data_IF_236531605514
#
_entry.id   IF_236531605514
#
_cell.length_a   1.000
_cell.length_b   1.000
_cell.length_c   1.000
_cell.angle_alpha   90.00
_cell.angle_beta   90.00
_cell.angle_gamma   90.00
#
_symmetry.space_group_name_H-M   'P 1'
#
loop_
_entity.id
_entity.type
_entity.pdbx_description
1 polymer ?
#
# COMPACT_ATOMS: atom_id res chain seq x y z
N UNK A 1 -24.34 -38.15 16.45
CA UNK A 1 -23.95 -36.59 16.50
C UNK A 1 -25.47 -36.64 17.25
N UNK A 2 -24.75 -35.80 18.29
CA UNK A 2 -26.28 -35.66 19.75
C UNK A 2 -25.85 -34.25 19.43
N UNK A 3 -27.52 -33.69 19.80
CA UNK A 3 -27.84 -32.22 20.07
C UNK A 3 -27.51 -31.46 21.53
N UNK A 4 -26.64 -30.57 21.55
CA UNK A 4 -26.09 -29.97 23.08
C UNK A 4 -24.55 -30.59 23.07
N UNK A 5 -24.37 -31.75 22.31
CA UNK A 5 -22.87 -32.42 22.89
C UNK A 5 -21.53 -31.56 22.19
N UNK A 6 -20.44 -32.40 22.65
CA UNK A 6 -19.26 -31.50 21.99
C UNK A 6 -19.09 -31.74 20.42
N UNK A 7 -18.62 -30.53 20.29
CA UNK A 7 -18.44 -29.76 19.16
C UNK A 7 -16.65 -31.30 18.55
N UNK A 8 -16.77 -31.59 16.86
CA UNK A 8 -15.81 -32.71 16.52
C UNK A 8 -14.42 -31.17 16.41
N UNK A 9 -13.62 -31.44 17.33
CA UNK A 9 -12.11 -31.42 17.14
C UNK A 9 -12.72 -29.41 17.43
N UNK A 10 -12.61 -29.47 18.27
CA UNK A 10 -12.85 -27.67 19.32
C UNK A 10 -11.50 -26.77 18.84
N UNK A 11 -11.68 -25.70 18.48
CA UNK A 11 -10.85 -24.66 18.73
C UNK A 11 -10.00 -24.93 19.10
N UNK A 12 -8.54 -25.20 19.56
CA UNK A 12 -7.40 -25.02 20.73
C UNK A 12 -6.79 -23.71 20.62
N UNK A 13 -6.17 -22.97 21.92
CA UNK A 13 -5.72 -21.94 22.16
C UNK A 13 -4.23 -21.96 21.31
N UNK A 14 -3.67 -23.20 21.59
CA UNK A 14 -2.34 -22.94 20.81
C UNK A 14 -1.94 -23.66 19.36
N UNK A 15 -3.30 -23.03 18.25
CA UNK A 15 -3.55 -22.69 16.97
C UNK A 15 -2.02 -21.91 16.57
N UNK A 16 -1.49 -22.40 15.82
CA UNK A 16 -0.48 -21.34 15.25
C UNK A 16 -0.97 -20.03 14.17
N UNK A 17 -0.86 -19.38 15.10
CA UNK A 17 -1.91 -17.81 14.27
C UNK A 17 -0.75 -17.12 13.99
N UNK A 18 0.46 -17.06 14.44
CA UNK A 18 1.56 -16.02 14.15
C UNK A 18 2.01 -16.48 12.51
N UNK A 19 2.91 -16.16 11.75
CA UNK A 19 3.87 -16.43 10.67
C UNK A 19 4.63 -15.70 11.04
N UNK A 20 5.90 -15.93 10.86
CA UNK A 20 7.35 -15.35 10.72
C UNK A 20 7.54 -15.57 9.05
N UNK A 21 8.07 -13.87 8.68
CA UNK A 21 8.73 -13.64 6.99
C UNK A 21 10.22 -13.06 7.46
N UNK A 22 10.56 -13.14 6.75
CA UNK A 22 12.43 -12.85 6.77
C UNK A 22 12.37 -10.97 6.81
N UNK A 23 13.12 -10.83 7.41
CA UNK A 23 12.85 -9.49 7.36
C UNK A 23 13.39 -8.43 5.76
N UNK A 24 14.71 -9.35 4.92
CA UNK A 24 15.01 -9.33 3.18
C UNK A 24 13.49 -9.07 2.50
N UNK A 25 12.27 -9.57 2.42
CA UNK A 25 11.34 -9.92 2.16
C UNK A 25 10.20 -8.77 2.47
N UNK A 26 10.24 -8.94 4.08
CA UNK A 26 9.34 -7.80 4.14
C UNK A 26 9.60 -6.40 3.52
N UNK A 27 11.53 -5.85 3.64
CA UNK A 27 11.98 -5.02 2.95
C UNK A 27 11.36 -4.60 1.35
N UNK A 28 12.11 -6.24 0.59
CA UNK A 28 11.18 -5.99 -0.16
C UNK A 28 10.08 -5.85 -1.08
N UNK A 29 9.07 -6.47 -0.12
CA UNK A 29 7.87 -5.79 0.02
C UNK A 29 7.53 -4.58 -0.38
N UNK A 30 7.83 -3.73 0.69
CA UNK A 30 7.84 -1.99 1.00
C UNK A 30 8.55 -1.56 -0.39
N UNK A 31 9.61 -1.54 -0.75
CA UNK A 31 10.56 -1.37 -2.10
C UNK A 31 9.31 -1.51 -3.20
N UNK A 32 9.10 -2.32 -3.55
CA UNK A 32 7.76 -3.08 -4.54
C UNK A 32 7.16 -2.35 -4.40
N UNK A 33 6.21 -1.73 -2.86
CA UNK A 33 5.01 -0.87 -3.35
C UNK A 33 5.29 0.24 -3.53
N UNK A 34 6.44 1.10 -3.25
CA UNK A 34 7.08 2.51 -3.25
C UNK A 34 7.10 3.00 -4.63
N UNK A 35 7.88 1.92 -5.28
CA UNK A 35 8.04 1.80 -6.69
C UNK A 35 6.94 2.24 -7.27
N UNK A 36 5.84 1.03 -6.97
CA UNK A 36 4.60 1.02 -7.51
C UNK A 36 3.92 2.08 -7.92
N UNK A 37 4.08 3.05 -6.59
CA UNK A 37 2.99 4.00 -6.04
C UNK A 37 3.56 5.15 -7.23
N UNK A 38 4.80 5.52 -7.65
CA UNK A 38 4.97 5.97 -8.45
C UNK A 38 4.04 5.89 -10.08
N UNK A 39 4.04 5.09 -10.24
CA UNK A 39 3.29 4.80 -11.92
C UNK A 39 2.05 4.62 -11.65
N UNK A 40 1.75 5.92 -12.34
CA UNK A 40 -0.20 6.53 -12.71
C UNK A 40 -0.96 5.40 -12.94
N UNK A 41 -0.30 4.50 -13.93
CA UNK A 41 -1.23 3.42 -14.30
C UNK A 41 -2.05 2.08 -13.15
N UNK A 42 -0.81 1.88 -12.66
CA UNK A 42 -1.20 0.94 -11.43
C UNK A 42 -1.93 1.58 -10.22
N UNK A 43 -2.06 3.77 -9.99
CA UNK A 43 -2.77 3.88 -8.82
C UNK A 43 -3.89 4.20 -9.29
N UNK A 44 -4.17 4.28 -10.92
CA UNK A 44 -5.24 4.79 -11.50
C UNK A 44 -6.19 2.88 -11.28
N UNK A 45 -5.92 1.73 -11.62
CA UNK A 45 -6.36 0.38 -11.63
C UNK A 45 -6.57 0.08 -10.34
N UNK A 46 -5.99 0.53 -9.06
CA UNK A 46 -6.45 0.20 -7.62
C UNK A 46 -7.65 1.06 -7.28
N UNK A 47 -8.05 1.60 -8.01
CA UNK A 47 -9.06 2.77 -8.16
C UNK A 47 -9.52 4.09 -7.60
N UNK A 48 -7.76 4.82 -7.16
CA UNK A 48 -7.77 6.44 -6.93
C UNK A 48 -8.41 7.12 -7.80
N UNK A 49 -8.69 8.31 -7.70
CA UNK A 49 -9.87 9.40 -8.64
C UNK A 49 -7.93 10.42 -8.46
N UNK A 50 -7.52 10.16 -9.59
CA UNK A 50 -6.03 10.87 -9.92
C UNK A 50 -5.87 11.79 -10.98
N UNK A 51 -7.11 12.00 -11.81
CA UNK A 51 -7.30 12.75 -13.27
C UNK A 51 -6.90 14.01 -13.24
N UNK A 52 -7.44 14.60 -12.06
CA UNK A 52 -7.00 16.38 -12.05
C UNK A 52 -5.13 16.23 -11.39
N UNK A 53 -4.53 15.74 -10.79
CA UNK A 53 -3.60 15.11 -9.96
C UNK A 53 -2.53 15.85 -10.78
N UNK A 54 -1.75 16.56 -10.79
CA UNK A 54 -0.23 17.08 -11.48
C UNK A 54 0.19 15.50 -11.99
N UNK A 55 0.96 15.16 -10.42
CA UNK A 55 1.67 13.83 -10.82
C UNK A 55 1.98 13.35 -9.24
N UNK A 56 1.95 12.03 -9.89
CA UNK A 56 2.12 11.06 -8.91
C UNK A 56 3.52 10.60 -8.84
N UNK A 57 4.63 10.54 -7.76
CA UNK A 57 3.97 10.94 -6.38
C UNK A 57 4.03 12.94 -6.08
N UNK A 58 3.30 12.88 -5.81
CA UNK A 58 2.88 14.25 -5.26
C UNK A 58 3.35 14.67 -4.20
N UNK A 59 4.35 15.73 -4.30
CA UNK A 59 5.37 15.87 -3.07
C UNK A 59 5.14 17.60 -2.69
N UNK A 60 4.70 17.70 -1.51
CA UNK A 60 4.32 19.34 -1.07
C UNK A 60 5.38 19.54 0.18
N UNK A 61 5.22 21.10 -0.08
CA UNK A 61 6.26 21.71 1.55
C UNK A 61 6.76 21.36 2.95
N UNK A 62 7.28 20.89 3.57
CA UNK A 62 7.11 20.98 5.32
C UNK A 62 5.95 21.65 6.13
N UNK A 63 6.30 22.61 5.64
CA UNK A 63 4.86 23.69 6.13
C UNK A 63 3.47 22.94 6.78
N UNK A 64 3.40 21.65 5.59
CA UNK A 64 2.63 21.04 5.82
C UNK A 64 2.05 20.02 7.01
N UNK A 65 3.24 19.86 7.83
CA UNK A 65 3.19 19.01 8.86
C UNK A 65 3.15 20.17 10.42
N UNK A 66 3.37 21.40 10.15
CA UNK A 66 2.59 22.27 11.17
C UNK A 66 1.32 22.61 11.10
N UNK A 67 0.65 22.11 9.96
CA UNK A 67 -0.72 22.24 10.43
C UNK A 67 -1.54 21.59 11.69
N UNK A 68 -2.42 22.16 12.18
CA UNK A 68 -2.87 21.62 13.46
C UNK A 68 -4.84 21.47 13.36
N UNK A 69 -5.36 22.91 12.34
CA UNK A 69 -6.71 22.48 11.96
C UNK A 69 -6.78 21.88 10.74
N UNK A 70 -8.32 20.22 10.92
CA UNK A 70 -8.57 20.10 9.69
C UNK A 70 -8.90 21.25 8.52
N UNK A 71 -9.37 21.93 8.76
CA UNK A 71 -10.24 23.06 7.61
C UNK A 71 -8.63 23.41 6.80
N UNK A 72 -7.56 23.65 7.54
CA UNK A 72 -6.07 23.70 6.71
C UNK A 72 -5.78 22.78 6.21
N UNK A 73 -6.46 21.22 6.41
CA UNK A 73 -5.86 20.26 5.86
C UNK A 73 -6.67 20.25 4.39
N UNK A 74 -7.86 20.41 4.72
CA UNK A 74 -8.92 20.58 3.77
C UNK A 74 -9.09 21.21 2.69
N UNK A 75 -8.01 22.31 3.06
CA UNK A 75 -7.94 23.35 1.37
C UNK A 75 -6.66 22.99 1.20
N UNK A 76 -5.74 22.34 1.59
CA UNK A 76 -4.64 21.72 1.06
C UNK A 76 -5.25 20.97 0.06
N UNK A 77 -5.79 19.88 0.04
CA UNK A 77 -6.50 18.36 -0.28
C UNK A 77 -7.19 19.00 -1.40
N UNK A 78 -7.99 20.16 -1.48
CA UNK A 78 -8.71 20.89 -2.74
C UNK A 78 -7.64 21.50 -3.37
N UNK A 79 -6.63 22.25 -3.10
CA UNK A 79 -5.29 22.84 -4.17
C UNK A 79 -4.86 22.15 -4.73
N UNK A 80 -4.23 20.89 -3.95
CA UNK A 80 -3.67 19.64 -4.46
C UNK A 80 -4.76 18.93 -5.63
N UNK A 81 -5.93 18.79 -5.60
CA UNK A 81 -7.37 18.29 -6.42
C UNK A 81 -7.47 16.88 -6.04
N UNK A 82 -6.50 16.49 -4.79
CA UNK A 82 -6.87 14.89 -4.31
C UNK A 82 -8.61 14.68 -3.79
N UNK A 83 -9.37 16.54 -3.51
CA UNK A 83 -10.36 15.95 -2.57
C UNK A 83 -10.96 14.61 -3.38
N UNK A 84 -11.31 15.09 -4.78
CA UNK A 84 -11.79 13.99 -5.23
C UNK A 84 -12.16 12.32 -4.68
N UNK A 85 -10.67 12.11 -4.62
CA UNK A 85 -10.34 10.49 -3.77
C UNK A 85 -11.31 10.35 -2.37
N UNK A 86 -10.78 11.81 -1.59
CA UNK A 86 -11.55 12.13 -0.63
C UNK A 86 -13.25 11.53 -0.49
N UNK A 87 -13.67 12.15 -1.45
CA UNK A 87 -15.04 12.76 -1.71
C UNK A 87 -15.87 11.02 -2.25
N UNK A 88 -15.05 9.77 -2.60
CA UNK A 88 -14.95 8.90 -3.47
C UNK A 88 -15.30 7.92 -2.08
N UNK A 89 -14.25 7.96 -0.93
CA UNK A 89 -14.40 7.17 0.21
C UNK A 89 -16.18 7.84 1.14
N UNK A 90 -15.93 8.74 1.08
CA UNK A 90 -17.48 9.54 1.64
C UNK A 90 -18.92 8.78 1.09
N UNK A 91 -18.75 8.81 -0.53
CA UNK A 91 -19.93 8.17 -1.12
C UNK A 91 -19.54 6.35 -0.65
N UNK A 92 -18.25 5.88 -0.47
CA UNK A 92 -18.18 4.71 -0.16
C UNK A 92 -18.79 4.36 0.95
N UNK A 93 -18.92 5.10 1.87
CA UNK A 93 -19.17 4.47 3.49
C UNK A 93 -21.24 3.87 3.54
N UNK A 94 -21.05 2.30 3.76
CA UNK A 94 -21.98 1.38 4.36
C UNK A 94 -22.05 0.33 5.16
N UNK A 95 -22.82 0.26 5.16
CA UNK A 95 -23.37 -0.61 6.28
C UNK A 95 -22.64 -1.98 5.94
N UNK A 96 -22.12 -3.14 6.24
CA UNK A 96 -21.64 -4.42 6.49
C UNK A 96 -22.54 -4.97 5.96
N UNK A 97 -22.63 -6.07 5.47
CA UNK A 97 -23.55 -7.26 4.94
C UNK A 97 -22.90 -8.00 6.06
N UNK A 98 -23.77 -9.16 6.77
CA UNK A 98 -23.99 -10.30 8.12
C UNK A 98 -23.57 -10.05 9.30
N UNK A 99 -23.24 -11.00 10.06
CA UNK A 99 -22.95 -10.67 11.12
C UNK A 99 -22.07 -10.15 12.06
N UNK A 100 -21.20 -9.29 11.15
CA UNK A 100 -20.18 -8.80 11.61
C UNK A 100 -20.65 -7.40 12.04
N UNK A 101 -21.51 -7.09 11.48
CA UNK A 101 -22.33 -5.96 12.66
C UNK A 101 -22.44 -6.28 14.06
N UNK A 102 -22.74 -7.23 14.42
CA UNK A 102 -22.90 -7.34 15.67
C UNK A 102 -21.66 -7.62 16.73
N UNK A 103 -20.83 -7.54 15.74
CA UNK A 103 -18.91 -8.04 16.24
C UNK A 103 -17.94 -6.37 16.27
N UNK A 104 -19.27 -5.17 16.18
CA UNK A 104 -18.44 -3.73 16.35
C UNK A 104 -18.50 -3.33 15.41
N UNK A 105 -17.75 -4.27 13.73
CA UNK A 105 -17.55 -4.16 12.25
C UNK A 105 -18.76 -3.72 11.69
N UNK A 106 -19.47 -2.33 12.10
CA UNK A 106 -20.78 -2.49 11.54
C UNK A 106 -20.80 -1.83 10.47
N UNK A 107 -19.65 -0.82 9.68
CA UNK A 107 -19.27 0.47 8.95
C UNK A 107 -18.60 -0.21 7.86
N UNK A 108 -18.37 -0.04 6.83
CA UNK A 108 -17.15 -0.03 5.91
C UNK A 108 -17.09 0.94 4.86
N UNK A 109 -15.78 0.88 4.33
CA UNK A 109 -15.27 2.14 3.52
C UNK A 109 -14.39 2.02 2.89
N UNK A 110 -14.10 2.17 1.72
CA UNK A 110 -12.72 2.50 0.92
C UNK A 110 -11.96 3.28 1.47
N UNK A 111 -10.36 3.05 1.21
CA UNK A 111 -9.15 3.61 1.62
C UNK A 111 -9.20 4.73 0.64
N UNK A 112 -8.47 6.04 1.75
CA UNK A 112 -8.46 7.19 1.06
C UNK A 112 -6.78 7.22 0.52
N UNK A 113 -6.41 8.75 0.39
CA UNK A 113 -5.17 8.90 0.46
C UNK A 113 -4.01 9.00 1.44
N UNK A 114 -2.84 8.24 1.19
CA UNK A 114 -1.82 7.92 2.13
C UNK A 114 -1.28 9.54 2.25
N UNK A 115 -0.93 9.93 3.08
CA UNK A 115 -0.05 10.99 3.72
C UNK A 115 1.34 10.40 4.87
N UNK A 116 2.65 10.81 3.75
CA UNK A 116 3.78 10.60 4.75
C UNK A 116 4.28 11.55 5.11
N UNK A 117 4.94 11.69 6.62
CA UNK A 117 5.40 12.43 7.34
C UNK A 117 7.19 12.30 8.10
N UNK A 118 8.11 13.12 8.35
CA UNK A 118 8.84 12.56 9.03
C UNK A 118 8.59 13.29 10.61
N UNK A 119 8.01 13.63 10.89
CA UNK A 119 7.88 14.64 12.07
C UNK A 119 6.62 14.56 12.79
N UNK A 120 5.79 14.59 13.55
CA UNK A 120 4.98 14.83 14.03
C UNK A 120 4.52 16.28 14.59
N UNK A 121 4.61 17.77 14.13
CA UNK A 121 4.09 19.17 14.56
C UNK A 121 2.78 19.54 14.42
N UNK A 122 1.63 18.09 14.57
CA UNK A 122 0.22 18.41 14.91
C UNK A 122 -0.22 17.91 13.90
N UNK A 123 0.50 17.64 11.96
CA UNK A 123 -0.23 16.74 11.48
C UNK A 123 -1.26 15.44 11.74
N UNK A 124 -0.69 14.74 12.90
CA UNK A 124 -1.88 13.77 13.12
C UNK A 124 -3.42 14.43 13.80
N UNK A 125 -3.04 15.52 14.55
CA UNK A 125 -4.19 16.45 14.53
C UNK A 125 -5.34 16.50 13.44
N UNK A 126 -4.62 17.32 12.74
CA UNK A 126 -4.91 17.86 11.51
C UNK A 126 -5.88 16.89 10.71
N UNK A 127 -5.34 15.98 10.23
CA UNK A 127 -5.76 14.83 9.02
C UNK A 127 -6.28 13.55 9.71
N UNK A 128 -6.16 13.45 11.48
CA UNK A 128 -6.93 12.19 11.69
C UNK A 128 -8.53 12.23 11.84
N UNK A 129 -9.24 13.45 11.66
CA UNK A 129 -10.49 13.28 11.46
C UNK A 129 -11.22 13.23 9.91
N UNK A 130 -10.12 13.18 8.97
CA UNK A 130 -10.32 13.09 7.39
C UNK A 130 -10.36 11.94 7.27
N UNK A 131 -11.74 11.16 6.83
CA UNK A 131 -12.32 9.78 6.52
C UNK A 131 -11.10 8.92 5.73
N UNK A 132 -10.38 8.60 6.63
CA UNK A 132 -9.97 7.19 5.55
C UNK A 132 -8.48 7.48 5.06
N UNK A 133 -8.13 8.46 5.40
CA UNK A 133 -6.35 9.19 5.11
C UNK A 133 -5.88 8.31 5.83
N UNK A 134 -4.72 7.89 5.54
CA UNK A 134 -3.74 6.94 6.17
C UNK A 134 -2.52 8.01 6.46
N UNK A 135 -2.06 7.81 7.44
CA UNK A 135 -0.75 8.58 8.00
C UNK A 135 0.51 7.66 8.18
N UNK A 136 1.11 7.41 7.66
CA UNK A 136 2.44 6.85 8.22
C UNK A 136 3.87 7.99 8.36
N UNK A 137 4.70 7.45 9.34
CA UNK A 137 6.00 7.82 9.63
C UNK A 137 6.85 7.23 8.56
N UNK A 138 7.84 8.35 8.13
CA UNK A 138 9.44 7.93 7.23
C UNK A 138 10.23 6.72 8.01
N UNK A 139 10.37 7.11 9.78
CA UNK A 139 11.28 5.91 9.74
C UNK A 139 10.95 4.62 10.46
N UNK A 140 9.44 4.38 10.22
CA UNK A 140 8.65 2.80 10.55
C UNK A 140 7.91 3.19 9.65
N UNK A 141 8.83 2.01 8.82
CA UNK A 141 8.19 1.59 7.72
C UNK A 141 7.44 0.39 8.43
N UNK A 142 5.98 0.07 8.94
CA UNK A 142 5.01 -0.82 9.64
C UNK A 142 4.71 -1.37 8.67
N UNK A 143 5.07 -2.65 8.89
CA UNK A 143 4.43 -3.66 7.75
C UNK A 143 3.09 -4.15 7.82
N UNK A 144 2.39 -3.28 8.75
CA UNK A 144 0.99 -3.63 9.32
C UNK A 144 -0.25 -3.06 8.68
N UNK A 145 -0.08 -1.75 7.90
CA UNK A 145 -1.29 -1.45 7.47
C UNK A 145 -1.09 -1.23 5.44
N UNK A 146 -0.88 -2.63 5.29
CA UNK A 146 -1.46 -2.91 3.59
C UNK A 146 -2.73 -3.67 3.59
N UNK A 147 -4.24 -2.86 3.82
CA UNK A 147 -5.20 -3.89 3.13
C UNK A 147 -4.69 -4.28 1.95
N UNK A 148 -4.89 -5.69 2.03
CA UNK A 148 -5.14 -6.65 0.69
C UNK A 148 -4.58 -6.22 -0.52
N UNK A 149 -3.12 -6.52 -0.76
CA UNK A 149 -2.72 -6.67 -2.69
C UNK A 149 -3.00 -6.20 -3.41
N UNK A 150 -2.71 -5.01 -3.60
CA UNK A 150 -2.72 -4.26 -4.85
C UNK A 150 -1.86 -2.73 -3.61
N UNK A 151 -0.96 -2.14 -4.70
CA UNK A 151 -0.06 -1.34 -5.02
C UNK A 151 -1.38 0.26 -4.80
N UNK A 152 -0.75 1.08 -3.58
CA UNK A 152 -1.21 2.40 -3.46
C UNK A 152 -0.12 3.75 -3.95
N UNK A 153 -0.86 4.73 -4.10
CA UNK A 153 -0.75 5.92 -4.59
C UNK A 153 -0.11 6.58 -3.28
N UNK A 154 0.54 7.55 -3.42
CA UNK A 154 1.45 8.36 -2.67
C UNK A 154 1.55 9.83 -2.76
N UNK A 155 0.55 10.73 -2.28
CA UNK A 155 1.24 12.02 -1.88
C UNK A 155 2.26 12.31 -0.75
N UNK A 156 3.42 12.70 -1.24
CA UNK A 156 4.77 13.14 -0.28
C UNK A 156 4.88 13.91 -0.12
N UNK A 157 5.82 14.88 0.89
CA UNK A 157 5.96 16.04 0.97
C UNK A 157 7.22 16.76 0.51
N UNK A 158 7.67 17.93 0.36
CA UNK A 158 8.67 18.36 -0.34
C UNK A 158 10.24 18.29 -0.15
N UNK A 159 10.30 18.15 0.93
CA UNK A 159 11.84 18.24 1.54
C UNK A 159 12.34 16.60 2.06
N UNK A 160 11.53 15.86 1.40
CA UNK A 160 11.65 13.93 0.93
C UNK A 160 12.12 13.77 -0.52
N UNK A 161 12.28 14.74 -1.29
CA UNK A 161 13.28 14.66 -2.20
C UNK A 161 14.87 14.58 -2.31
N UNK A 162 15.29 15.54 -1.35
CA UNK A 162 16.98 15.13 -1.05
C UNK A 162 17.04 13.87 -0.04
N UNK A 163 16.17 13.25 1.07
CA UNK A 163 16.46 11.91 1.62
C UNK A 163 16.07 10.79 0.71
N UNK A 164 15.41 10.57 -0.33
CA UNK A 164 14.70 9.97 -1.63
C UNK A 164 16.29 10.47 -2.27
N UNK A 165 16.91 11.13 -2.16
CA UNK A 165 18.21 11.02 -3.42
C UNK A 165 19.36 10.83 -2.26
N UNK A 166 19.03 10.03 -1.41
CA UNK A 166 20.14 9.22 -0.36
C UNK A 166 19.54 7.68 -1.13
N UNK A 167 19.51 7.49 -2.45
CA UNK A 167 19.11 7.17 -3.29
C UNK A 167 19.74 5.62 -2.87
N UNK A 168 18.96 4.09 -3.03
CA UNK A 168 19.41 2.73 -2.49
C UNK A 168 20.68 2.63 -3.26
N UNK A 169 21.77 3.40 -3.01
CA UNK A 169 23.35 3.71 -4.28
C UNK A 169 23.71 4.83 -3.67
N UNK A 170 23.90 5.57 -2.96
CA UNK A 170 25.07 6.76 -2.30
C UNK A 170 25.19 6.60 -1.06
N UNK A 171 24.24 6.37 0.04
CA UNK A 171 24.76 5.92 1.27
C UNK A 171 25.28 4.55 1.44
N UNK A 172 26.47 3.79 2.12
CA UNK A 172 26.57 2.81 2.49
C UNK A 172 24.92 2.10 3.34
N UNK A 173 24.48 1.24 2.47
CA UNK A 173 23.43 0.79 3.19
C UNK A 173 23.41 0.11 4.70
N UNK A 174 23.08 0.17 5.96
CA UNK A 174 23.42 -0.56 6.94
C UNK A 174 23.86 -1.76 6.75
N UNK A 175 25.06 -2.76 7.47
CA UNK A 175 25.56 -3.25 6.13
C UNK A 175 24.65 -4.61 6.00
N UNK A 176 24.68 -5.52 5.28
CA UNK A 176 24.03 -6.16 4.54
C UNK A 176 22.70 -5.89 3.62
N UNK A 177 22.39 -4.53 3.90
CA UNK A 177 21.20 -4.16 2.75
C UNK A 177 21.43 -3.95 0.95
N UNK A 178 21.78 -4.90 0.86
CA UNK A 178 21.68 -4.16 -0.73
C UNK A 178 20.40 -4.18 -1.58
N UNK A 179 20.17 -3.52 -2.84
CA UNK A 179 18.31 -3.39 -3.32
C UNK A 179 18.66 -4.74 -4.18
N UNK A 180 17.62 -4.96 -4.15
CA UNK A 180 17.17 -5.95 -4.76
C UNK A 180 17.34 -5.93 -6.74
N UNK A 181 18.02 -7.17 -7.48
CA UNK A 181 18.20 -6.20 -8.19
C UNK A 181 17.76 -6.47 -9.22
N UNK A 182 16.96 -6.66 -10.55
CA UNK A 182 15.85 -6.56 -11.57
C UNK A 182 16.84 -7.64 -12.38
N UNK A 183 15.62 -8.90 -12.42
CA UNK A 183 16.11 -9.95 -13.41
C UNK A 183 16.06 -9.49 -14.84
N UNK A 184 15.35 -8.50 -15.41
CA UNK A 184 15.64 -7.48 -16.80
C UNK A 184 16.37 -6.55 -16.80
N UNK A 185 17.07 -5.35 -17.70
CA UNK A 185 17.14 -4.46 -17.35
C UNK A 185 16.53 -3.38 -18.27
N UNK A 186 15.74 -3.65 -19.11
CA UNK A 186 14.76 -3.29 -20.13
C UNK A 186 13.44 -4.07 -19.67
N UNK A 187 12.10 -3.18 -19.15
CA UNK A 187 11.10 -3.72 -18.84
C UNK A 187 9.96 -3.82 -20.31
N UNK A 188 10.34 -2.97 -21.21
CA UNK A 188 9.23 -3.33 -22.80
C UNK A 188 10.07 -3.83 -23.56
N UNK A 189 9.74 -4.88 -23.59
CA UNK A 189 9.48 -6.41 -24.23
C UNK A 189 9.65 -5.54 -25.60
N UNK A 190 8.94 -4.98 -26.26
CA UNK A 190 8.17 -4.33 -27.72
C UNK A 190 9.56 -3.15 -28.21
N UNK A 191 10.58 -2.93 -27.32
CA UNK A 191 11.34 -1.98 -27.59
C UNK A 191 12.79 -2.97 -27.61
N UNK A 192 12.85 -3.81 -27.37
CA UNK A 192 14.05 -4.91 -27.45
C UNK A 192 14.23 -5.32 -29.17
N UNK A 193 14.97 -5.34 -29.75
CA UNK A 193 15.22 -5.58 -31.09
C UNK A 193 15.32 -6.49 -31.67
N UNK A 194 14.37 -7.40 -31.88
CA UNK A 194 13.92 -9.29 -32.10
C UNK A 194 13.00 -9.66 -31.19
N UNK A 195 12.40 -9.31 -30.86
CA UNK A 195 11.31 -10.10 -29.91
C UNK A 195 10.05 -9.47 -30.11
N UNK A 196 9.28 -10.13 -31.25
CA UNK A 196 8.04 -10.48 -31.73
C UNK A 196 6.89 -9.81 -30.67
N UNK A 197 5.86 -9.42 -30.28
CA UNK A 197 4.97 -9.70 -29.22
C UNK A 197 4.29 -10.72 -30.29
N UNK A 198 4.35 -11.58 -28.90
CA UNK A 198 3.64 -12.71 -29.42
C UNK A 198 1.60 -12.62 -29.05
N UNK A 199 1.55 -12.41 -29.80
CA UNK A 199 -0.06 -12.32 -30.01
C UNK A 199 -0.49 -13.84 -29.29
N UNK A 200 -1.35 -13.98 -28.30
CA UNK A 200 -1.68 -14.83 -27.15
C UNK A 200 -2.26 -15.40 -28.19
N UNK A 201 -1.67 -17.29 -27.72
CA UNK A 201 -2.13 -18.43 -28.13
C UNK A 201 -2.96 -19.03 -27.06
N UNK A 202 -4.39 -18.97 -27.02
CA UNK A 202 -4.92 -19.67 -25.54
C UNK A 202 -4.52 -20.92 -25.03
N UNK A 203 -4.04 -21.59 -24.00
CA UNK A 203 -4.60 -22.56 -23.23
C UNK A 203 -2.58 -23.51 -23.36
N UNK A 204 -1.77 -23.38 -22.40
CA UNK A 204 -1.39 -24.55 -21.94
C UNK A 204 -1.32 -24.65 -20.12
N UNK A 205 -2.19 -25.04 -19.70
CA UNK A 205 -2.30 -25.76 -18.52
C UNK A 205 -0.69 -25.27 -17.48
N UNK A 206 -0.39 -25.00 -16.36
CA UNK A 206 0.47 -24.91 -15.24
C UNK A 206 0.76 -26.35 -15.27
N UNK A 207 1.52 -26.87 -15.23
CA UNK A 207 2.64 -28.32 -15.48
C UNK A 207 2.37 -28.78 -13.56
N UNK A 208 2.55 -29.55 -13.12
CA UNK A 208 1.79 -29.69 -11.52
C UNK A 208 3.40 -29.85 -10.91
N UNK A 209 3.23 -29.25 -9.51
CA UNK A 209 4.57 -29.33 -8.63
C UNK A 209 4.42 -31.02 -8.57
N UNK A 210 5.26 -31.99 -8.79
CA UNK A 210 5.93 -33.20 -8.46
C UNK A 210 6.28 -33.11 -7.04
N UNK A 211 6.01 -33.44 -6.28
CA UNK A 211 5.83 -33.94 -4.66
C UNK A 211 7.17 -34.69 -4.65
N UNK A 212 8.55 -34.20 -4.53
CA UNK A 212 9.18 -35.35 -3.89
C UNK A 212 9.05 -36.52 -2.52
N UNK A 213 9.65 -37.12 -2.95
CA UNK A 213 9.35 -38.40 -1.84
C UNK A 213 10.20 -38.72 -1.15
N UNK A 214 10.28 -38.13 0.32
CA UNK A 214 11.53 -38.24 1.31
C UNK A 214 12.19 -39.76 1.42
N UNK A 215 13.09 -40.08 1.18
CA UNK A 215 13.75 -41.47 1.76
C UNK A 215 12.98 -42.04 3.13
#
# INVERSE_FOLDING_TARGET
MCRGGCTFAPTKTWHHWHHRVNTTQKRYAICSALAASAFPVLVMSKGHRIEEVPEPPLVNEDKVEGYRKTKEAILLLKKLKAWNDTKKVYASQRMRAGKGKMRNQHRIQCRGPCIIYNEDDGIIGAFGNTPETTLLNSPEEESTEKPENHVEAKPTCKDHVPEHHSLPGQEPPAPGNNAAAAVEATSDENRVPGKEPAVGKPGKKAVGITKQKKP
#
